data_IF_241549377033
#
_entry.id   IF_241549377033
#
_cell.length_a   1.000
_cell.length_b   1.000
_cell.length_c   1.000
_cell.angle_alpha   90.00
_cell.angle_beta   90.00
_cell.angle_gamma   90.00
#
_symmetry.space_group_name_H-M   'P 1'
#
loop_
_entity.id
_entity.type
_entity.pdbx_description
1 polymer ?
#
# COMPACT_ATOMS: atom_id res chain seq x y z
N UNK A 1 -27.21 -2.99 10.66
CA UNK A 1 -26.43 -4.09 10.77
C UNK A 1 -25.52 -4.15 9.55
N UNK A 2 -23.65 -4.97 9.49
CA UNK A 2 -23.04 -5.22 8.75
C UNK A 2 -22.88 -6.76 7.65
N UNK A 3 -23.31 -6.78 6.94
CA UNK A 3 -23.03 -8.57 6.37
C UNK A 3 -21.63 -8.94 6.83
N UNK A 4 -21.68 -10.47 7.10
CA UNK A 4 -21.08 -10.99 7.35
C UNK A 4 -19.78 -10.89 6.57
N UNK A 5 -18.51 -10.82 7.46
CA UNK A 5 -17.24 -10.92 6.74
C UNK A 5 -16.62 -12.39 6.72
N UNK A 6 -17.31 -13.44 6.09
CA UNK A 6 -16.20 -14.74 6.20
C UNK A 6 -14.45 -14.95 5.95
N UNK A 7 -14.15 -13.86 6.12
CA UNK A 7 -12.18 -13.75 6.24
C UNK A 7 -11.81 -13.87 7.93
N UNK A 8 -10.80 -13.96 7.73
CA UNK A 8 -9.60 -13.76 8.88
C UNK A 8 -8.74 -12.26 8.79
N UNK A 9 -8.85 -11.85 9.88
CA UNK A 9 -8.23 -10.58 10.28
C UNK A 9 -6.98 -10.93 10.14
N UNK A 10 -6.08 -9.75 9.38
CA UNK A 10 -4.40 -9.57 9.20
C UNK A 10 -3.61 -10.18 9.90
N UNK A 11 -4.04 -9.53 11.19
CA UNK A 11 -3.40 -9.71 12.45
C UNK A 11 -3.28 -10.91 13.13
N UNK A 12 -3.96 -11.71 12.54
CA UNK A 12 -4.70 -13.19 13.01
C UNK A 12 -4.02 -14.42 11.77
N UNK A 13 -4.11 -13.94 10.61
CA UNK A 13 -3.66 -14.70 9.48
C UNK A 13 -2.55 -15.44 9.84
N UNK A 14 -1.55 -15.37 10.27
CA UNK A 14 -0.28 -16.93 10.61
C UNK A 14 -0.77 -17.73 11.09
N UNK A 15 -1.48 -17.19 12.36
CA UNK A 15 -2.13 -18.20 13.53
C UNK A 15 -3.13 -19.34 12.72
N UNK A 16 -3.93 -18.37 12.18
CA UNK A 16 -4.82 -19.37 11.26
C UNK A 16 -4.41 -20.29 10.44
N UNK A 17 -3.47 -20.30 9.30
CA UNK A 17 -2.97 -20.87 8.79
C UNK A 17 -2.40 -21.81 9.16
N UNK A 18 -1.56 -21.45 10.48
CA UNK A 18 -0.59 -22.75 11.15
C UNK A 18 -2.04 -24.08 11.42
N UNK A 19 -3.04 -23.09 12.04
CA UNK A 19 -4.22 -24.09 12.52
C UNK A 19 -4.71 -24.77 11.79
N UNK A 20 -4.80 -24.37 10.77
CA UNK A 20 -5.90 -24.97 9.15
C UNK A 20 -3.95 -26.28 8.74
N UNK A 21 -3.60 -26.54 9.27
CA UNK A 21 -2.21 -27.15 8.69
C UNK A 21 -1.71 -26.62 7.52
N UNK A 22 -2.16 -25.46 6.64
CA UNK A 22 -1.58 -25.05 5.92
C UNK A 22 0.00 -24.61 6.12
N UNK A 23 0.97 -25.30 6.70
CA UNK A 23 2.51 -25.36 6.61
C UNK A 23 2.41 -24.58 5.75
N UNK A 24 2.76 -23.85 5.47
CA UNK A 24 3.71 -23.06 4.46
C UNK A 24 5.10 -22.60 4.83
N UNK A 25 6.07 -23.46 4.00
CA UNK A 25 7.61 -23.80 4.21
C UNK A 25 8.33 -22.36 4.15
N UNK A 26 8.84 -21.52 5.44
CA UNK A 26 9.60 -19.82 5.24
C UNK A 26 10.30 -19.93 3.81
N UNK A 27 10.18 -19.18 2.78
CA UNK A 27 10.87 -18.61 1.79
C UNK A 27 10.90 -19.49 0.77
N UNK A 28 9.61 -20.83 1.05
CA UNK A 28 9.32 -21.68 -0.45
C UNK A 28 8.50 -20.29 -1.14
N UNK A 29 8.79 -21.07 -2.72
CA UNK A 29 7.67 -20.51 -3.55
C UNK A 29 5.93 -20.39 -3.46
N UNK A 30 5.94 -21.13 -2.57
CA UNK A 30 4.12 -20.67 -2.30
C UNK A 30 4.13 -19.89 -1.33
N UNK A 31 4.83 -19.49 -0.01
CA UNK A 31 4.95 -18.16 0.57
C UNK A 31 5.21 -17.14 -0.07
N UNK A 32 6.25 -17.07 -1.34
CA UNK A 32 6.51 -15.72 -1.62
C UNK A 32 4.82 -15.49 -2.68
N UNK A 33 4.59 -16.20 -3.32
CA UNK A 33 3.24 -15.99 -4.41
C UNK A 33 1.88 -16.05 -3.32
N UNK A 34 2.06 -16.18 -2.49
CA UNK A 34 0.63 -16.13 -1.12
C UNK A 34 0.79 -14.57 -1.08
N UNK A 35 2.34 -14.51 -0.21
CA UNK A 35 2.63 -13.00 -0.18
C UNK A 35 2.00 -11.86 -1.04
N UNK A 36 2.58 -12.05 -1.83
CA UNK A 36 2.73 -11.19 -3.36
C UNK A 36 1.45 -11.25 -3.51
N UNK A 37 0.40 -12.16 -3.72
CA UNK A 37 -1.16 -12.03 -3.87
C UNK A 37 -1.81 -10.88 -2.55
N UNK A 38 -1.62 -11.42 -1.29
CA UNK A 38 -1.91 -10.59 -0.95
C UNK A 38 -1.47 -9.15 -1.13
N UNK A 39 -0.13 -8.49 -0.95
CA UNK A 39 0.28 -7.39 -1.01
C UNK A 39 -0.63 -6.31 -2.23
N UNK A 40 -0.91 -7.51 -3.29
CA UNK A 40 -1.36 -7.23 -4.58
C UNK A 40 -2.83 -6.40 -4.19
N UNK A 41 -3.57 -7.45 -3.76
CA UNK A 41 -4.72 -6.92 -2.95
C UNK A 41 -5.07 -6.31 -2.51
N UNK A 42 -4.15 -6.14 -1.22
CA UNK A 42 -4.12 -5.00 -0.13
C UNK A 42 -4.04 -3.70 -1.20
N UNK A 43 -3.11 -3.66 -1.90
CA UNK A 43 -2.51 -2.22 -2.32
C UNK A 43 -3.36 -1.99 -3.45
N UNK A 44 -4.06 -2.53 -3.84
CA UNK A 44 -5.51 -2.43 -5.23
C UNK A 44 -6.26 -1.82 -4.37
N UNK A 45 -6.85 -2.27 -3.07
CA UNK A 45 -8.34 -1.69 -2.23
C UNK A 45 -7.38 -0.41 -2.03
N UNK A 46 -6.52 0.09 -1.36
CA UNK A 46 -6.09 1.27 -1.06
C UNK A 46 -5.87 2.43 -1.99
N UNK A 47 -5.22 1.68 -3.23
CA UNK A 47 -5.45 2.85 -4.43
C UNK A 47 -6.58 2.61 -4.95
N UNK A 48 -7.46 2.16 -4.71
CA UNK A 48 -9.01 2.63 -5.25
C UNK A 48 -9.97 3.42 -4.44
N UNK A 49 -9.53 3.40 -3.40
CA UNK A 49 -9.98 4.33 -1.78
C UNK A 49 -9.31 5.67 -2.56
N UNK A 50 -8.16 5.95 -2.70
CA UNK A 50 -7.49 7.17 -2.88
C UNK A 50 -7.11 7.81 -4.18
N UNK A 51 -6.92 6.83 -5.26
CA UNK A 51 -7.23 7.61 -6.37
C UNK A 51 -8.21 7.69 -7.75
N UNK A 52 -9.55 6.98 -6.98
CA UNK A 52 -10.38 6.55 -7.43
C UNK A 52 -11.75 7.41 -6.60
N UNK A 53 -11.96 6.90 -5.73
CA UNK A 53 -12.82 7.61 -4.69
C UNK A 53 -12.42 8.68 -4.11
N UNK A 54 -11.07 8.60 -3.75
CA UNK A 54 -10.85 9.72 -2.74
C UNK A 54 -11.46 9.83 -1.37
N UNK A 55 -12.34 8.38 -0.81
CA UNK A 55 -12.57 8.48 0.80
C UNK A 55 -11.51 7.32 0.65
N UNK A 56 -10.58 7.87 2.21
CA UNK A 56 -9.77 7.27 2.47
C UNK A 56 -9.87 6.77 3.40
N UNK A 57 -9.69 5.62 4.21
CA UNK A 57 -9.97 5.05 5.71
C UNK A 57 -8.57 5.01 6.38
N UNK A 58 -8.93 6.02 7.49
CA UNK A 58 -8.06 6.78 8.08
C UNK A 58 -7.43 5.74 9.66
N UNK A 59 -7.78 4.48 9.60
CA UNK A 59 -7.32 3.67 10.60
C UNK A 59 -7.00 2.68 9.78
N UNK A 60 -6.30 2.10 8.89
CA UNK A 60 -5.74 0.68 8.73
C UNK A 60 -5.66 0.02 9.21
N UNK A 61 -5.89 -0.58 10.86
CA UNK A 61 -4.92 -1.01 11.57
C UNK A 61 -4.95 -2.65 10.68
N UNK A 62 -4.47 -3.72 11.44
CA UNK A 62 -4.55 -4.69 10.93
C UNK A 62 -5.87 -5.54 10.99
N UNK A 63 -6.27 -5.15 12.39
CA UNK A 63 -6.96 -5.53 13.06
C UNK A 63 -8.76 -5.56 11.65
N UNK A 64 -8.74 -4.31 11.26
CA UNK A 64 -9.78 -3.78 10.09
C UNK A 64 -9.55 -4.53 8.57
N UNK A 65 -8.16 -4.92 8.60
CA UNK A 65 -8.29 -6.11 7.10
C UNK A 65 -8.47 -7.14 7.58
N UNK A 66 -9.08 -7.54 6.40
CA UNK A 66 -9.81 -9.26 6.32
C UNK A 66 -9.72 -9.81 5.66
N UNK A 67 -8.49 -10.81 5.74
CA UNK A 67 -7.88 -11.75 4.58
C UNK A 67 -9.30 -12.75 4.07
N UNK A 68 -9.76 -12.56 2.73
CA UNK A 68 -10.87 -13.75 2.42
C UNK A 68 -9.85 -14.89 1.90
N UNK A 69 -11.02 -16.25 1.37
CA UNK A 69 -10.24 -17.44 1.56
C UNK A 69 -9.81 -17.45 -0.33
N UNK A 70 -10.01 -16.60 -1.08
CA UNK A 70 -9.28 -16.00 -2.11
C UNK A 70 -8.36 -15.35 -2.20
N UNK A 71 -7.84 -14.49 -1.16
CA UNK A 71 -6.64 -13.71 -0.65
C UNK A 71 -7.01 -12.35 -1.12
N UNK A 72 -8.42 -11.60 -1.76
CA UNK A 72 -8.97 -10.50 -1.79
C UNK A 72 -9.16 -10.16 -0.12
N UNK A 73 -8.86 -8.94 -0.21
CA UNK A 73 -9.15 -7.94 1.07
C UNK A 73 -10.92 -7.14 1.36
N UNK A 74 -11.31 -7.31 2.74
CA UNK A 74 -12.39 -6.60 3.24
C UNK A 74 -11.70 -5.64 3.95
N UNK A 75 -11.90 -4.45 4.03
CA UNK A 75 -11.77 -3.01 5.11
C UNK A 75 -13.23 -3.20 5.93
N UNK A 76 -12.82 -3.37 7.10
CA UNK A 76 -14.35 -3.10 8.42
C UNK A 76 -13.78 -2.05 9.03
N UNK A 77 -14.97 -1.39 9.70
CA UNK A 77 -14.86 -0.26 10.79
C UNK A 77 -14.39 0.87 9.88
N UNK A 78 -15.24 1.28 9.09
CA UNK A 78 -15.08 3.03 8.80
C UNK A 78 -15.71 4.05 9.89
N UNK A 79 -15.19 3.80 10.86
CA UNK A 79 -15.37 5.10 12.11
C UNK A 79 -14.62 6.05 12.00
N UNK A 80 -13.37 5.85 11.08
CA UNK A 80 -12.13 7.03 10.94
C UNK A 80 -12.28 6.49 9.25
N UNK A 81 -12.65 7.56 8.66
CA UNK A 81 -12.61 7.92 7.06
C UNK A 81 -12.65 9.60 7.29
N UNK A 82 -11.49 9.80 5.49
CA UNK A 82 -11.51 10.90 5.45
C UNK A 82 -11.38 10.88 4.27
N UNK A 83 -12.15 12.30 3.59
CA UNK A 83 -12.12 12.61 2.20
C UNK A 83 -10.82 13.32 1.80
N UNK A 84 -9.89 12.89 0.82
CA UNK A 84 -8.79 13.34 -0.07
C UNK A 84 -9.04 14.33 -0.80
N UNK A 85 -9.00 15.33 -1.07
CA UNK A 85 -8.99 16.73 -2.20
C UNK A 85 -8.03 15.67 -3.41
N UNK A 86 -9.22 16.35 -4.44
CA UNK A 86 -8.95 15.91 -5.63
C UNK A 86 -7.06 16.64 -5.94
N UNK A 87 -6.61 17.34 -5.66
CA UNK A 87 -5.54 18.39 -5.48
C UNK A 87 -4.34 17.09 -5.11
N UNK A 88 -4.40 17.03 -3.92
CA UNK A 88 -3.76 15.92 -2.99
C UNK A 88 -2.98 14.74 -3.58
N UNK A 89 -4.70 13.92 -4.54
CA UNK A 89 -4.32 12.91 -4.91
C UNK A 89 -3.81 12.89 -6.58
N UNK A 90 -4.11 13.97 -7.05
CA UNK A 90 -3.02 14.25 -8.22
C UNK A 90 -1.31 14.53 -8.00
N UNK A 91 -1.34 15.33 -7.13
CA UNK A 91 0.39 15.37 -6.89
C UNK A 91 1.15 14.07 -5.94
N UNK A 92 0.14 12.77 -5.56
CA UNK A 92 0.34 11.84 -4.92
C UNK A 92 0.54 10.54 -6.80
N UNK A 93 -0.36 11.08 -7.52
CA UNK A 93 -0.35 10.58 -8.48
C UNK A 93 0.96 10.29 -9.15
N UNK A 94 1.59 11.75 -9.36
CA UNK A 94 2.67 12.42 -9.98
C UNK A 94 3.66 11.70 -9.28
N UNK A 95 3.93 11.97 -8.04
CA UNK A 95 5.05 11.18 -7.24
C UNK A 95 5.03 9.80 -8.05
N UNK A 96 3.78 9.12 -7.93
CA UNK A 96 4.23 7.59 -8.02
C UNK A 96 4.61 7.19 -9.35
N UNK A 97 4.09 7.97 -10.43
CA UNK A 97 4.87 7.89 -11.79
C UNK A 97 5.90 8.08 -11.87
N UNK A 98 6.73 9.19 -11.31
CA UNK A 98 7.79 9.96 -11.43
C UNK A 98 8.81 8.34 -10.73
N UNK A 99 8.89 8.05 -9.64
CA UNK A 99 8.83 7.10 -8.57
C UNK A 99 9.04 5.80 -9.64
N UNK A 100 8.06 5.25 -10.40
CA UNK A 100 8.18 4.70 -10.91
C UNK A 100 8.96 3.99 -12.26
N UNK A 101 9.31 5.59 -12.71
CA UNK A 101 10.21 5.54 -14.30
C UNK A 101 11.66 5.70 -13.62
N UNK A 102 11.65 6.09 -12.39
CA UNK A 102 13.23 7.02 -12.05
C UNK A 102 14.15 6.43 -12.48
N UNK A 103 15.05 7.27 -13.22
CA UNK A 103 16.61 6.89 -13.67
C UNK A 103 17.86 7.39 -12.85
N UNK A 104 17.28 8.26 -11.78
CA UNK A 104 18.36 8.70 -10.57
C UNK A 104 18.96 9.76 -11.14
N UNK A 105 18.32 10.78 -11.77
CA UNK A 105 18.47 12.03 -12.04
C UNK A 105 18.61 13.33 -11.69
N UNK A 106 19.17 14.16 -11.83
CA UNK A 106 19.27 15.79 -11.40
C UNK A 106 18.20 16.55 -11.59
N UNK A 107 16.95 15.79 -12.66
CA UNK A 107 15.71 16.92 -12.94
C UNK A 107 15.15 15.93 -12.56
N UNK A 108 14.42 14.70 -12.32
CA UNK A 108 14.02 13.94 -11.14
C UNK A 108 13.95 14.51 -10.00
N UNK A 109 15.10 14.06 -9.23
CA UNK A 109 15.31 14.77 -7.78
C UNK A 109 14.72 16.11 -7.32
N UNK A 110 14.74 17.07 -8.30
CA UNK A 110 14.37 18.27 -8.51
C UNK A 110 13.06 18.36 -8.47
N UNK A 111 11.83 17.66 -9.02
CA UNK A 111 10.79 17.47 -9.52
C UNK A 111 9.86 16.68 -8.18
N UNK A 112 10.72 15.73 -7.57
CA UNK A 112 10.44 14.84 -6.20
C UNK A 112 10.35 15.89 -5.02
N UNK A 113 11.38 16.68 -4.99
CA UNK A 113 11.47 17.92 -3.86
C UNK A 113 11.30 18.52 -3.79
N UNK A 114 10.14 18.98 -5.01
CA UNK A 114 8.86 20.32 -5.19
C UNK A 114 7.74 19.27 -5.09
N UNK A 115 7.33 17.74 -4.88
CA UNK A 115 5.98 17.59 -4.87
C UNK A 115 5.95 17.51 -3.60
N UNK A 116 6.48 16.65 -2.44
CA UNK A 116 6.45 16.51 -1.04
C UNK A 116 6.16 17.75 -0.34
N UNK A 117 6.41 18.90 -0.30
CA UNK A 117 5.99 20.29 0.36
C UNK A 117 4.28 20.57 -0.27
N UNK A 118 4.17 20.72 -1.31
CA UNK A 118 2.66 20.72 -2.01
C UNK A 118 1.62 20.03 -1.38
N UNK A 119 2.24 18.44 -1.44
CA UNK A 119 1.43 17.79 -0.45
C UNK A 119 1.84 17.66 1.41
N UNK A 120 2.22 18.82 1.69
CA UNK A 120 2.47 19.05 3.28
C UNK A 120 3.29 18.58 4.09
N UNK A 121 4.20 18.23 3.31
CA UNK A 121 5.40 17.82 3.76
C UNK A 121 6.47 19.01 4.38
N UNK A 122 6.80 19.12 5.30
CA UNK A 122 8.07 20.02 5.75
C UNK A 122 9.42 19.68 6.09
N UNK A 123 10.04 19.89 5.74
CA UNK A 123 11.82 19.27 6.31
C UNK A 123 12.66 20.48 7.06
N UNK A 124 13.27 19.92 7.96
CA UNK A 124 14.19 20.89 8.68
C UNK A 124 15.06 21.78 8.30
N UNK A 125 15.44 22.91 8.41
CA UNK A 125 16.73 23.99 7.59
C UNK A 125 17.81 23.15 7.44
N UNK A 126 18.12 21.89 8.18
CA UNK A 126 19.26 21.17 8.06
C UNK A 126 19.48 20.12 7.06
N UNK A 127 17.67 19.65 6.59
CA UNK A 127 17.56 18.50 6.21
C UNK A 127 18.36 18.19 4.88
N UNK A 128 19.18 16.87 4.40
CA UNK A 128 19.68 17.07 2.86
C UNK A 128 18.87 17.41 2.11
N UNK A 129 19.46 18.05 1.27
CA UNK A 129 19.15 18.63 -0.62
C UNK A 129 17.93 17.25 -1.04
N UNK A 130 18.63 15.89 -0.85
CA UNK A 130 17.56 14.71 -0.93
C UNK A 130 16.78 14.20 -0.47
N UNK A 131 16.81 14.74 1.18
CA UNK A 131 15.27 14.13 1.86
C UNK A 131 14.13 13.89 1.55
N UNK A 132 13.83 14.52 0.77
CA UNK A 132 12.77 14.56 -0.63
C UNK A 132 12.45 13.07 -1.10
N UNK A 133 13.37 12.90 -1.79
CA UNK A 133 13.75 11.70 -2.82
C UNK A 133 13.96 10.54 -1.78
N UNK A 134 14.67 10.50 -0.97
CA UNK A 134 15.00 9.51 0.17
C UNK A 134 13.68 9.28 1.07
N UNK A 135 13.06 9.94 1.38
CA UNK A 135 11.41 10.08 1.67
C UNK A 135 10.44 9.76 1.34
N UNK A 136 10.14 9.90 -0.31
CA UNK A 136 9.29 8.90 -1.07
C UNK A 136 9.55 7.64 -1.76
N UNK A 137 11.24 7.61 -1.73
CA UNK A 137 11.55 6.24 -2.06
C UNK A 137 11.35 5.31 -0.96
N UNK A 138 11.44 5.87 0.20
CA UNK A 138 11.83 4.95 1.71
C UNK A 138 10.16 4.93 1.94
N UNK A 139 8.67 5.67 1.74
CA UNK A 139 7.78 5.23 1.27
C UNK A 139 7.28 4.19 0.69
N UNK A 140 6.93 4.94 -0.77
CA UNK A 140 6.51 4.22 -2.08
C UNK A 140 7.44 3.38 -2.40
N UNK A 141 8.77 2.94 -1.99
CA UNK A 141 9.37 1.55 -2.84
C UNK A 141 9.85 0.78 -1.85
N UNK A 142 9.62 -0.08 -1.20
CA UNK A 142 10.63 -1.01 -0.72
C UNK A 142 11.28 -1.64 -1.21
N UNK A 143 11.02 -2.01 -2.71
CA UNK A 143 11.89 -2.97 -3.23
C UNK A 143 13.85 -1.87 -3.45
N UNK A 144 13.31 -1.19 -3.21
CA UNK A 144 15.19 0.03 -3.28
C UNK A 144 15.94 -0.22 -1.74
N UNK A 145 16.93 -0.74 -1.56
CA UNK A 145 18.05 -1.02 -0.13
C UNK A 145 18.79 0.24 0.02
N UNK A 146 19.13 0.68 -0.89
CA UNK A 146 20.10 2.22 -1.38
C UNK A 146 19.00 3.31 -1.55
N UNK A 147 18.96 4.69 -0.52
CA UNK A 147 18.57 5.84 -0.20
C UNK A 147 19.58 7.01 -0.76
N UNK A 148 19.16 7.84 -1.53
CA UNK A 148 20.23 8.99 -2.07
C UNK A 148 20.16 9.61 -0.83
N UNK A 149 21.38 10.38 -1.17
CA UNK A 149 22.14 11.13 0.41
C UNK A 149 22.50 10.97 1.62
N UNK A 150 22.83 9.26 1.35
CA UNK A 150 23.48 8.81 2.83
C UNK A 150 21.97 7.87 3.96
N UNK A 151 21.03 8.07 3.61
CA UNK A 151 19.97 7.62 4.22
C UNK A 151 19.88 6.20 4.38
N UNK A 152 19.07 5.67 5.56
CA UNK A 152 18.90 4.36 5.59
C UNK A 152 17.56 4.19 5.45
N UNK A 153 17.49 2.58 5.02
CA UNK A 153 15.58 2.23 5.14
C UNK A 153 15.15 1.77 6.37
N UNK A 154 15.68 1.50 7.16
CA UNK A 154 15.86 1.15 8.68
C UNK A 154 15.18 2.64 9.30
N UNK A 155 13.67 2.10 10.16
CA UNK A 155 13.23 3.49 10.57
C UNK A 155 13.66 3.87 11.79
N UNK A 156 14.32 2.77 12.28
CA UNK A 156 15.12 3.49 13.65
C UNK A 156 16.26 3.99 13.82
N UNK A 157 16.68 3.98 12.68
CA UNK A 157 18.25 4.49 12.05
C UNK A 157 18.03 6.13 12.24
N UNK A 158 19.02 6.68 13.01
CA UNK A 158 19.38 7.83 13.28
C UNK A 158 19.24 8.79 11.66
N UNK A 159 19.47 7.97 10.35
CA UNK A 159 19.60 8.41 9.15
C UNK A 159 18.37 8.17 8.56
N UNK A 160 17.02 7.48 8.75
CA UNK A 160 15.92 7.37 8.46
C UNK A 160 15.34 8.68 7.93
N UNK A 161 15.28 8.53 6.70
CA UNK A 161 14.62 10.25 6.21
C UNK A 161 13.58 11.16 6.74
N UNK A 162 12.68 10.20 7.28
CA UNK A 162 11.96 10.51 7.95
C UNK A 162 12.44 11.68 9.20
N UNK A 163 13.80 11.47 9.83
CA UNK A 163 14.61 12.71 10.90
C UNK A 163 14.64 13.69 10.65
N UNK A 164 14.78 13.51 9.12
CA UNK A 164 14.46 15.51 8.66
C UNK A 164 13.34 15.87 8.15
N UNK A 165 12.09 15.47 8.78
CA UNK A 165 11.29 16.12 8.36
C UNK A 165 10.60 16.74 9.23
N UNK A 166 10.05 18.10 9.78
CA UNK A 166 9.78 18.60 10.48
C UNK A 166 8.28 18.27 10.92
N UNK A 167 7.58 18.15 9.57
CA UNK A 167 5.91 17.96 9.86
C UNK A 167 5.19 17.72 8.88
N UNK A 168 4.06 16.73 9.00
CA UNK A 168 3.24 16.35 7.84
C UNK A 168 1.89 16.60 7.74
N UNK A 169 1.35 17.17 6.77
CA UNK A 169 0.02 17.26 6.82
C UNK A 169 -0.74 16.37 7.08
N UNK A 170 -2.06 16.21 7.93
CA UNK A 170 -2.94 15.21 7.89
C UNK A 170 -3.13 14.36 7.15
N UNK A 171 -3.20 14.61 5.39
CA UNK A 171 -3.31 13.62 4.49
C UNK A 171 -2.36 12.87 4.07
N UNK A 172 -1.24 13.36 4.11
CA UNK A 172 0.16 12.83 4.17
C UNK A 172 0.56 11.44 4.66
N UNK A 173 0.26 11.77 6.01
CA UNK A 173 0.03 11.06 7.80
C UNK A 173 -0.47 9.65 7.54
N UNK A 174 -2.26 9.94 6.26
CA UNK A 174 -3.28 8.69 6.11
C UNK A 174 -2.57 7.60 5.47
N UNK A 175 -2.03 8.30 4.35
CA UNK A 175 -1.16 7.58 3.55
C UNK A 175 0.38 6.85 3.58
N UNK A 176 0.80 7.51 4.79
CA UNK A 176 1.94 7.33 4.88
C UNK A 176 1.79 6.13 6.05
N UNK A 177 0.73 6.52 6.67
CA UNK A 177 0.18 5.06 7.89
C UNK A 177 -0.06 3.75 6.84
N UNK A 178 -0.71 3.67 5.82
CA UNK A 178 -0.90 2.74 4.97
C UNK A 178 -0.18 2.28 4.10
N UNK A 179 1.21 3.11 3.57
CA UNK A 179 2.29 2.41 3.23
C UNK A 179 3.00 1.68 4.08
N UNK A 180 3.49 2.18 5.43
CA UNK A 180 3.90 1.54 6.68
C UNK A 180 3.28 0.23 6.75
N UNK A 181 2.02 -0.07 6.86
CA UNK A 181 1.03 -1.23 7.36
C UNK A 181 1.64 -1.99 5.85
N UNK A 182 1.60 -1.77 4.72
CA UNK A 182 2.09 -2.54 3.66
C UNK A 182 3.55 -3.08 3.61
N UNK A 183 4.45 -2.18 3.62
CA UNK A 183 6.05 -2.32 3.87
C UNK A 183 6.15 -3.67 5.18
N UNK A 184 5.66 -3.22 6.67
CA UNK A 184 5.52 -3.91 7.21
C UNK A 184 5.11 -5.60 7.04
N UNK A 185 4.15 -5.21 6.49
CA UNK A 185 3.61 -7.07 6.15
C UNK A 185 4.57 -7.57 4.82
N UNK A 186 4.81 -6.88 3.59
CA UNK A 186 5.71 -7.09 3.05
C UNK A 186 7.03 -7.74 3.89
N UNK A 187 7.45 -6.96 4.45
CA UNK A 187 8.73 -6.93 5.19
C UNK A 187 9.11 -8.57 5.94
N UNK A 188 7.32 -9.07 7.02
CA UNK A 188 7.41 -10.20 8.04
C UNK A 188 6.93 -10.92 6.72
N UNK A 189 6.60 -11.06 5.43
CA UNK A 189 6.24 -12.37 4.91
C UNK A 189 7.65 -12.38 3.81
N UNK A 190 8.98 -11.70 3.90
CA UNK A 190 9.90 -11.60 2.99
C UNK A 190 9.38 -11.28 1.86
N UNK A 191 8.90 -10.67 1.44
CA UNK A 191 8.22 -10.10 0.36
C UNK A 191 8.65 -8.93 -0.26
N UNK A 192 9.52 -9.18 -1.24
CA UNK A 192 10.27 -7.32 -2.21
C UNK A 192 8.60 -7.10 -2.68
N UNK A 193 8.11 -5.69 -2.33
CA UNK A 193 7.13 -4.77 -2.78
C UNK A 193 7.44 -4.09 -3.58
N UNK A 194 6.92 -2.92 -4.40
CA UNK A 194 6.93 -1.84 -4.81
C UNK A 194 5.07 -1.39 -4.87
N UNK A 195 5.02 -0.28 -4.44
CA UNK A 195 4.02 0.50 -3.89
C UNK A 195 3.82 1.52 -5.45
N UNK A 196 5.07 1.97 -5.61
CA UNK A 196 5.10 2.91 -6.79
C UNK A 196 4.71 1.88 -8.31
N UNK A 197 5.45 0.67 -8.18
CA UNK A 197 4.89 -0.06 -9.35
C UNK A 197 3.32 -0.82 -9.06
N UNK A 198 2.99 -1.08 -8.12
CA UNK A 198 1.91 -1.41 -7.55
C UNK A 198 0.77 -0.58 -7.89
N UNK A 199 0.93 0.83 -7.65
CA UNK A 199 0.16 2.09 -7.75
C UNK A 199 -0.15 2.94 -9.46
N UNK A 200 0.76 2.46 -10.09
CA UNK A 200 1.11 3.32 -11.44
C UNK A 200 0.01 3.24 -12.35
N UNK A 201 -0.68 2.43 -12.51
CA UNK A 201 -1.95 2.41 -13.45
C UNK A 201 -3.27 3.17 -13.06
N UNK A 202 -3.56 2.92 -11.71
CA UNK A 202 -4.42 3.67 -10.98
C UNK A 202 -3.92 5.58 -10.78
N UNK A 203 -2.27 5.49 -10.69
CA UNK A 203 -1.96 6.68 -10.72
C UNK A 203 -1.54 7.28 -12.19
N UNK A 204 -1.47 6.77 -13.38
CA UNK A 204 -1.47 7.55 -14.26
C UNK A 204 -3.12 7.50 -14.69
N UNK A 205 -3.78 7.09 -14.42
CA UNK A 205 -5.37 7.27 -14.95
C UNK A 205 -6.06 8.36 -14.37
N UNK A 206 -5.59 9.15 -12.63
CA UNK A 206 -5.63 9.89 -11.82
C UNK A 206 -5.01 11.01 -12.90
N UNK A 207 -3.97 11.11 -13.53
CA UNK A 207 -3.58 12.08 -13.82
C UNK A 207 -3.87 12.45 -15.61
N UNK A 208 -4.63 11.47 -15.97
CA UNK A 208 -5.31 11.53 -17.18
C UNK A 208 -6.46 12.75 -17.61
N UNK A 209 -6.95 12.67 -16.10
CA UNK A 209 -8.49 13.34 -15.84
C UNK A 209 -9.08 11.92 -15.93
N UNK A 210 -9.17 10.87 -16.24
CA UNK A 210 -10.46 10.02 -15.92
C UNK A 210 -10.67 9.67 -14.82
N UNK A 211 -11.70 10.27 -14.58
CA UNK A 211 -12.53 9.65 -12.94
C UNK A 211 -12.97 8.52 -13.19
N UNK A 212 -11.62 7.07 -12.77
CA UNK A 212 -12.61 6.10 -12.24
C UNK A 212 -12.92 6.59 -11.29
N UNK A 213 -14.69 6.34 -11.39
CA UNK A 213 -15.46 6.71 -10.11
C UNK A 213 -16.23 8.09 -10.88
N UNK A 214 -16.54 8.50 -11.71
CA UNK A 214 -17.83 9.26 -12.32
C UNK A 214 -18.28 8.07 -12.72
N UNK A 215 -19.52 7.49 -12.18
CA UNK A 215 -20.65 6.42 -12.49
C UNK A 215 -20.29 4.87 -12.26
N UNK A 216 -20.04 4.57 -11.34
CA UNK A 216 -20.52 3.39 -11.02
C UNK A 216 -21.11 3.10 -9.48
N UNK A 217 -22.23 3.18 -9.06
CA UNK A 217 -22.57 2.69 -7.89
C UNK A 217 -21.92 1.64 -7.05
N UNK A 218 -22.26 1.55 -5.91
CA UNK A 218 -21.48 0.46 -5.25
C UNK A 218 -21.60 -1.00 -5.86
N UNK A 219 -20.25 -1.53 -6.08
CA UNK A 219 -19.88 -2.96 -6.55
C UNK A 219 -21.00 -4.44 -6.54
N UNK A 220 -21.68 -4.44 -7.31
CA UNK A 220 -22.41 -5.71 -7.25
C UNK A 220 -21.22 -6.64 -6.92
N UNK A 221 -21.88 -8.14 -6.43
CA UNK A 221 -21.26 -8.77 -5.48
C UNK A 221 -20.28 -9.61 -6.73
N UNK A 222 -19.06 -10.19 -6.72
CA UNK A 222 -18.78 -10.69 -7.88
C UNK A 222 -18.96 -12.62 -8.46
N UNK A 223 -19.92 -12.19 -9.28
CA UNK A 223 -20.62 -13.70 -9.51
C UNK A 223 -19.30 -14.92 -9.82
N UNK A 224 -19.73 -15.95 -9.77
CA UNK A 224 -18.15 -17.01 -9.79
C UNK A 224 -17.71 -17.20 -11.25
N UNK A 225 -16.60 -17.30 -11.23
CA UNK A 225 -15.68 -17.61 -12.80
C UNK A 225 -15.36 -18.75 -11.91
N UNK A 226 -14.29 -19.73 -12.60
CA UNK A 226 -13.66 -20.99 -11.96
C UNK A 226 -12.26 -20.97 -11.50
N UNK A 227 -11.42 -21.23 -10.39
CA UNK A 227 -10.40 -21.14 -9.99
C UNK A 227 -9.55 -22.47 -11.11
N UNK A 228 -8.57 -21.78 -11.40
CA UNK A 228 -7.08 -22.97 -11.12
C UNK A 228 -6.66 -23.77 -10.56
N UNK A 229 -6.11 -24.73 -10.74
CA UNK A 229 -5.79 -25.99 -9.96
C UNK A 229 -5.11 -25.94 -8.75
N UNK A 230 -4.71 -24.89 -8.46
CA UNK A 230 -3.79 -24.27 -7.60
C UNK A 230 -4.69 -24.06 -6.03
N UNK A 231 -5.55 -22.83 -6.94
CA UNK A 231 -6.89 -22.27 -5.88
C UNK A 231 -7.95 -23.60 -5.58
N UNK A 232 -7.87 -24.26 -5.91
CA UNK A 232 -9.44 -25.46 -5.45
C UNK A 232 -8.54 -26.01 -4.45
N UNK A 233 -7.56 -26.31 -4.28
CA UNK A 233 -6.84 -26.99 -2.64
C UNK A 233 -7.06 -25.92 -1.69
N UNK A 234 -7.21 -24.78 -2.31
CA UNK A 234 -7.39 -23.55 -0.86
C UNK A 234 -8.81 -23.78 -0.46
N UNK A 235 -9.60 -23.84 -1.77
CA UNK A 235 -11.21 -23.82 -1.08
C UNK A 235 -11.45 -24.94 -0.53
N UNK A 236 -11.10 -26.13 -0.73
CA UNK A 236 -11.40 -27.34 0.16
C UNK A 236 -11.33 -26.96 1.82
N UNK A 237 -9.78 -26.28 2.01
CA UNK A 237 -9.74 -26.55 3.52
C UNK A 237 -10.45 -25.11 3.75
N UNK A 238 -11.14 -24.49 3.24
CA UNK A 238 -11.95 -23.58 4.28
C UNK A 238 -13.78 -23.81 4.60
N UNK A 239 -13.79 -25.16 3.67
CA UNK A 239 -15.11 -25.95 4.19
C UNK A 239 -15.47 -26.60 4.88
N UNK A 240 -14.90 -27.45 5.67
CA UNK A 240 -14.89 -28.01 6.44
C UNK A 240 -15.38 -27.57 8.07
N UNK A 241 -16.95 -27.99 8.80
CA UNK A 241 -16.74 -27.28 9.70
C UNK A 241 -15.86 -27.84 11.13
#
# INVERSE_FOLDING_TARGET
>A
VMDFVPGVPLSNLKAELERRGIAVEPGSRAEQAFGRKLLKSLSDAFAVMLFEEGFFHADPHPGNVFVMPDLSVALIDFGQTKQIGYRFRRELAELIVILSECGDTEEEFERVARLLPRMGTEFLPTAHPLCGLALALWLFDTSRKDLPGGYEANELSPKCPATDCSAFDSDFVLVTRTTLLIRGLAARLGVQWSLTKAWREQALATLRGDPVGAAKGPPEAPGSSAPSRFLSRLRTLWRRP
#
